data_IF_469385010946
#
_entry.id   IF_469385010946
#
_cell.length_a   1.000
_cell.length_b   1.000
_cell.length_c   1.000
_cell.angle_alpha   90.00
_cell.angle_beta   90.00
_cell.angle_gamma   90.00
#
_symmetry.space_group_name_H-M   'P 1'
#
loop_
_entity.id
_entity.type
_entity.pdbx_description
1 polymer ?
#
# COMPACT_ATOMS: atom_id res chain seq x y z
N UNK A 1 -10.09 12.04 -13.21
CA UNK A 1 -8.84 12.60 -11.61
C UNK A 1 -7.95 11.07 -11.65
N UNK A 2 -6.57 11.48 -11.72
CA UNK A 2 -5.76 10.14 -11.46
C UNK A 2 -5.83 9.92 -9.59
N UNK A 3 -5.57 8.62 -9.94
CA UNK A 3 -5.09 7.41 -8.22
C UNK A 3 -3.90 7.27 -8.76
N UNK A 4 -2.84 7.58 -8.10
CA UNK A 4 -1.40 7.18 -7.37
C UNK A 4 -1.18 6.03 -6.50
N UNK A 5 -0.98 4.96 -6.47
CA UNK A 5 -0.43 4.59 -5.47
C UNK A 5 1.11 4.38 -6.09
N UNK A 6 1.69 4.65 -4.76
CA UNK A 6 3.42 4.32 -4.40
C UNK A 6 3.77 3.27 -3.40
N UNK A 7 3.83 2.10 -4.03
CA UNK A 7 3.84 0.75 -3.38
C UNK A 7 5.15 -0.21 -3.31
N UNK A 8 5.80 -0.99 -2.04
CA UNK A 8 6.74 -1.10 -2.36
C UNK A 8 6.68 -3.20 -2.79
N UNK A 9 5.14 -3.48 -3.20
CA UNK A 9 5.32 -4.51 -3.53
C UNK A 9 5.47 -5.58 -2.48
N UNK A 10 5.16 -6.11 -1.39
CA UNK A 10 4.51 -6.90 -0.90
C UNK A 10 3.38 -7.83 -1.01
N UNK A 11 2.91 -8.58 -0.13
CA UNK A 11 1.02 -9.55 -0.45
C UNK A 11 0.46 -8.50 -0.22
N UNK A 12 0.66 -7.49 0.78
CA UNK A 12 -0.41 -6.44 1.49
C UNK A 12 -0.38 -5.26 0.17
N UNK A 13 0.55 -4.67 -0.42
CA UNK A 13 0.10 -3.96 -1.52
C UNK A 13 -0.49 -4.32 -2.48
N UNK A 14 -0.11 -5.73 -3.25
CA UNK A 14 -0.80 -6.64 -4.30
C UNK A 14 -2.22 -6.55 -3.58
N UNK A 15 -2.51 -6.94 -2.64
CA UNK A 15 -4.22 -7.01 -2.53
C UNK A 15 -4.54 -5.39 -2.31
N UNK A 16 -4.28 -4.45 -1.99
CA UNK A 16 -4.22 -3.15 -2.14
C UNK A 16 -4.79 -2.64 -3.63
N UNK A 17 -3.46 -3.30 -4.38
CA UNK A 17 -3.27 -2.37 -5.97
C UNK A 17 -4.66 -3.09 -6.01
N UNK A 18 -4.93 -4.38 -6.34
CA UNK A 18 -6.13 -5.31 -6.62
C UNK A 18 -7.24 -4.60 -6.72
N UNK A 19 -7.71 -4.37 -5.26
CA UNK A 19 -8.77 -3.55 -4.91
C UNK A 19 -8.94 -2.50 -5.22
N UNK A 20 -8.04 -1.42 -5.31
CA UNK A 20 -7.93 0.18 -5.81
C UNK A 20 -8.24 -0.03 -7.11
N UNK A 21 -7.71 -0.85 -8.20
CA UNK A 21 -7.59 -1.02 -9.86
C UNK A 21 -9.16 -1.63 -10.15
N UNK A 22 -9.88 -2.15 -9.37
CA UNK A 22 -10.71 -3.39 -9.70
C UNK A 22 -11.90 -2.27 -9.46
N UNK A 23 -11.76 -1.02 -8.58
CA UNK A 23 -12.97 -0.09 -8.32
C UNK A 23 -12.43 1.49 -8.94
N UNK A 24 -11.26 1.92 -9.27
CA UNK A 24 -11.08 2.77 -9.59
C UNK A 24 -11.84 3.64 -10.75
N UNK A 25 -12.26 2.91 -11.76
CA UNK A 25 -13.31 4.00 -12.52
C UNK A 25 -14.76 4.16 -12.01
N UNK A 26 -15.40 2.91 -10.76
CA UNK A 26 -16.70 3.51 -9.84
C UNK A 26 -16.22 4.47 -9.18
N UNK A 27 -14.88 4.92 -8.94
CA UNK A 27 -14.57 5.60 -7.66
C UNK A 27 -13.98 7.16 -8.34
N UNK A 28 -14.66 7.19 -9.83
CA UNK A 28 -14.07 8.48 -10.84
C UNK A 28 -13.04 8.80 -11.33
N UNK A 29 -12.26 7.59 -10.82
CA UNK A 29 -10.89 7.95 -11.50
C UNK A 29 -10.88 7.26 -12.65
N UNK A 30 -9.93 8.27 -13.80
CA UNK A 30 -9.81 8.36 -15.32
C UNK A 30 -8.35 7.53 -15.53
N UNK A 31 -7.54 7.25 -14.45
CA UNK A 31 -6.37 7.12 -14.67
C UNK A 31 -5.58 6.82 -13.10
N UNK A 32 -4.93 6.06 -13.76
CA UNK A 32 -3.99 4.98 -12.52
C UNK A 32 -2.57 5.25 -12.58
N UNK A 33 -2.06 5.55 -11.48
CA UNK A 33 -0.29 5.15 -11.52
C UNK A 33 0.19 4.04 -10.52
N UNK A 34 1.11 3.36 -10.81
CA UNK A 34 1.96 2.40 -9.74
C UNK A 34 3.05 2.85 -9.85
N UNK A 35 3.70 3.59 -8.95
CA UNK A 35 4.88 3.73 -8.35
C UNK A 35 5.80 2.96 -7.52
N UNK A 36 6.36 1.85 -8.30
CA UNK A 36 7.02 0.96 -7.79
C UNK A 36 8.75 1.29 -6.83
N UNK A 37 7.73 1.27 -5.66
CA UNK A 37 9.00 2.20 -4.55
C UNK A 37 9.78 0.67 -4.11
N UNK A 38 11.10 0.67 -3.50
CA UNK A 38 11.31 0.14 -2.79
C UNK A 38 11.38 -0.12 -0.92
N UNK A 39 11.27 -1.12 -0.57
CA UNK A 39 10.59 -1.59 0.73
C UNK A 39 10.88 -2.86 1.68
N UNK A 40 10.05 -3.55 0.96
CA UNK A 40 9.75 -4.82 0.75
C UNK A 40 10.35 -5.64 0.24
N UNK A 41 10.77 -5.12 -0.53
CA UNK A 41 11.85 -5.78 -1.90
C UNK A 41 12.68 -4.60 -2.37
N UNK A 42 14.02 -4.63 -3.25
CA UNK A 42 14.68 -3.69 -3.41
C UNK A 42 14.02 -3.10 -4.90
N UNK A 43 13.99 -2.04 -5.36
CA UNK A 43 13.31 -1.38 -6.15
C UNK A 43 13.25 -1.95 -7.46
N UNK A 44 14.09 -2.95 -8.33
CA UNK A 44 13.77 -3.40 -9.25
C UNK A 44 12.94 -4.66 -9.23
N UNK A 45 13.36 -5.75 -7.83
CA UNK A 45 11.87 -6.72 -7.65
C UNK A 45 10.82 -5.94 -7.02
N UNK A 46 10.70 -4.87 -6.85
CA UNK A 46 9.27 -3.69 -7.03
C UNK A 46 8.51 -3.94 -7.96
N UNK A 47 9.26 -2.93 -9.16
CA UNK A 47 8.61 -2.96 -10.32
C UNK A 47 8.14 -4.06 -11.01
N UNK A 48 9.26 -5.13 -10.90
CA UNK A 48 8.41 -6.23 -11.59
C UNK A 48 7.51 -7.31 -11.04
N UNK A 49 7.28 -6.76 -9.79
CA UNK A 49 5.74 -7.26 -9.32
C UNK A 49 4.99 -6.58 -9.81
N UNK A 50 5.25 -5.09 -9.75
CA UNK A 50 4.17 -4.01 -10.49
C UNK A 50 3.47 -5.15 -11.64
N UNK A 51 4.51 -5.21 -12.15
CA UNK A 51 4.50 -5.66 -14.01
C UNK A 51 3.60 -7.13 -13.62
N UNK A 52 3.81 -8.04 -13.18
CA UNK A 52 3.48 -9.25 -12.70
C UNK A 52 2.01 -9.56 -12.23
N UNK A 53 1.86 -8.55 -11.38
CA UNK A 53 0.39 -8.30 -10.80
C UNK A 53 -0.53 -7.65 -12.00
N UNK A 54 -0.05 -6.77 -12.77
CA UNK A 54 -1.06 -5.90 -13.77
C UNK A 54 -1.28 -7.21 -14.85
N UNK A 55 -0.32 -8.16 -15.21
CA UNK A 55 -0.31 -8.92 -16.21
C UNK A 55 -1.25 -9.59 -16.12
N UNK A 56 -1.47 -10.25 -14.19
CA UNK A 56 -2.22 -11.50 -13.82
C UNK A 56 -4.07 -10.95 -13.60
N UNK A 57 -4.02 -9.58 -13.49
CA UNK A 57 -5.49 -8.87 -13.20
C UNK A 57 -6.29 -9.41 -14.18
N UNK A 58 -7.62 -10.15 -13.30
CA UNK A 58 -8.91 -10.74 -14.44
C UNK A 58 -9.87 -9.83 -15.14
N UNK A 59 -9.61 -8.40 -15.28
CA UNK A 59 -10.54 -7.09 -15.41
C UNK A 59 -9.37 -6.47 -15.75
N UNK A 60 -10.53 -5.45 -16.70
CA UNK A 60 -9.71 -3.94 -17.84
C UNK A 60 -9.47 -3.09 -16.48
N UNK A 61 -8.24 -2.15 -16.90
CA UNK A 61 -8.42 -1.10 -15.34
C UNK A 61 -8.53 0.00 -16.06
N UNK A 62 -8.95 1.20 -15.44
CA UNK A 62 -8.52 2.65 -16.45
C UNK A 62 -6.95 2.39 -16.85
N UNK A 63 -6.91 3.49 -17.67
CA UNK A 63 -5.53 3.67 -18.08
C UNK A 63 -4.20 3.83 -17.28
N UNK A 64 -3.45 2.37 -17.38
CA UNK A 64 -2.35 2.31 -16.47
C UNK A 64 -1.16 3.04 -16.71
N UNK A 65 -0.68 3.63 -16.19
CA UNK A 65 0.93 3.70 -16.26
C UNK A 65 1.88 2.71 -14.85
N UNK A 66 2.65 2.23 -15.08
CA UNK A 66 3.90 2.20 -13.98
C UNK A 66 5.13 3.26 -13.66
N UNK A 67 5.27 3.45 -13.00
CA UNK A 67 6.67 4.27 -12.73
C UNK A 67 7.63 3.51 -12.23
N UNK A 68 8.92 3.65 -12.94
CA UNK A 68 9.96 3.10 -12.85
C UNK A 68 11.04 3.58 -11.60
N UNK A 69 11.17 3.29 -10.68
CA UNK A 69 11.89 4.09 -9.32
C UNK A 69 13.51 3.17 -9.41
N UNK A 70 14.04 2.35 -10.15
CA UNK A 70 15.28 1.67 -10.21
C UNK A 70 16.34 2.54 -10.50
N UNK A 71 16.18 3.77 -10.78
CA UNK A 71 17.08 4.96 -10.45
C UNK A 71 17.17 5.87 -9.19
N UNK A 72 16.24 5.39 -8.38
CA UNK A 72 16.04 6.18 -7.48
C UNK A 72 16.59 5.76 -5.95
N UNK A 73 17.82 6.43 -4.94
CA UNK A 73 18.14 5.73 -3.90
C UNK A 73 16.75 5.40 -2.89
N UNK A 74 16.81 4.11 -2.22
CA UNK A 74 15.54 3.56 -1.58
C UNK A 74 16.16 2.35 -0.71
N UNK A 75 15.76 2.84 0.50
CA UNK A 75 16.36 1.54 1.48
C UNK A 75 14.81 0.63 1.30
N UNK A 76 15.12 -0.67 1.51
CA UNK A 76 14.92 -2.03 1.54
C UNK A 76 15.47 -2.91 2.50
N UNK A 77 14.23 -3.82 3.41
CA UNK A 77 14.37 -5.09 4.06
C UNK A 77 14.15 -6.47 3.22
N UNK A 78 14.88 -7.42 2.44
CA UNK A 78 14.42 -7.76 1.88
C UNK A 78 14.31 -9.58 2.74
N UNK A 79 13.72 -9.32 2.84
CA UNK A 79 13.45 -11.00 3.70
C UNK A 79 13.14 -12.03 3.04
N UNK A 80 13.63 -12.52 2.04
CA UNK A 80 13.05 -14.36 1.26
C UNK A 80 12.64 -14.96 1.96
N UNK A 81 13.14 -15.50 2.47
CA UNK A 81 13.36 -16.64 3.41
C UNK A 81 11.57 -16.84 3.92
N UNK A 82 11.27 -15.41 3.89
CA UNK A 82 9.93 -15.15 4.41
C UNK A 82 8.82 -14.69 3.18
N UNK A 83 9.02 -13.96 2.37
CA UNK A 83 8.48 -13.20 1.39
C UNK A 83 8.31 -13.91 0.39
N UNK A 84 9.36 -15.01 -0.23
CA UNK A 84 9.66 -15.84 -1.82
C UNK A 84 10.40 -15.06 -2.02
N UNK A 85 10.97 -15.20 -3.08
CA UNK A 85 11.67 -15.00 -4.09
C UNK A 85 12.01 -13.73 -4.47
N UNK A 86 10.45 -13.24 -4.94
CA UNK A 86 10.10 -11.81 -5.55
C UNK A 86 9.18 -11.30 -4.50
N UNK A 87 9.18 -11.95 -2.97
CA UNK A 87 8.64 -10.96 -2.38
C UNK A 87 6.84 -10.74 -1.96
N UNK A 88 6.31 -11.54 -3.25
CA UNK A 88 4.87 -11.39 -3.17
C UNK A 88 4.63 -13.41 -3.17
N UNK A 89 5.55 -13.92 -2.26
CA UNK A 89 5.20 -15.43 -1.96
C UNK A 89 5.28 -16.40 -3.59
N UNK A 90 5.98 -15.79 -4.26
CA UNK A 90 5.64 -16.28 -5.59
C UNK A 90 4.29 -16.80 -6.25
N UNK A 91 3.67 -16.04 -6.30
CA UNK A 91 2.15 -16.22 -6.22
C UNK A 91 1.76 -16.11 -7.69
N UNK A 92 2.53 -15.37 -8.45
CA UNK A 92 2.14 -14.77 -10.15
C UNK A 92 3.69 -15.16 -10.70
N UNK A 93 3.54 -16.06 -12.07
CA UNK A 93 4.02 -16.98 -12.98
C UNK A 93 4.82 -15.39 -13.75
N UNK A 94 5.77 -15.44 -14.34
CA UNK A 94 7.04 -14.28 -15.04
C UNK A 94 6.34 -15.15 -16.60
N UNK A 95 5.72 -15.53 -17.00
CA UNK A 95 4.68 -15.67 -18.04
C UNK A 95 3.79 -15.50 -19.01
N UNK A 96 2.93 -14.09 -17.96
CA UNK A 96 2.16 -13.28 -18.27
C UNK A 96 2.46 -12.23 -18.92
N UNK A 97 1.58 -11.65 -20.26
CA UNK A 97 2.17 -10.38 -20.75
C UNK A 97 1.86 -9.24 -20.25
N UNK A 98 2.95 -8.35 -19.45
CA UNK A 98 3.34 -7.42 -19.54
C UNK A 98 2.20 -6.13 -20.48
N UNK A 99 1.38 -5.27 -20.56
CA UNK A 99 0.95 -4.18 -21.57
C UNK A 99 0.66 -2.70 -20.85
N UNK A 100 1.00 -2.40 -19.61
CA UNK A 100 0.90 -0.86 -19.92
C UNK A 100 2.44 0.18 -20.21
N UNK A 101 2.34 1.36 -20.40
CA UNK A 101 3.55 1.97 -19.75
C UNK A 101 4.47 1.92 -18.89
N UNK A 102 5.58 1.87 -19.08
CA UNK A 102 6.89 2.23 -18.02
C UNK A 102 7.67 3.45 -18.23
N UNK A 103 7.61 4.34 -17.17
CA UNK A 103 8.05 5.73 -17.45
C UNK A 103 9.09 5.92 -15.95
N UNK A 104 10.09 6.48 -16.30
CA UNK A 104 11.03 6.41 -15.24
C UNK A 104 10.67 7.71 -13.98
N UNK A 105 10.64 7.57 -12.78
CA UNK A 105 10.34 8.65 -12.02
C UNK A 105 10.58 9.51 -12.52
N UNK A 106 12.01 10.13 -12.51
CA UNK A 106 12.23 11.37 -13.08
C UNK A 106 11.72 12.55 -13.81
N UNK A 107 11.58 11.60 -15.19
CA UNK A 107 10.43 12.20 -16.20
C UNK A 107 8.93 12.42 -15.75
N UNK A 108 8.47 10.85 -15.22
CA UNK A 108 6.67 11.05 -14.29
C UNK A 108 6.82 12.68 -13.58
N UNK A 109 7.80 12.82 -12.84
CA UNK A 109 7.53 13.58 -12.25
C UNK A 109 7.20 14.86 -13.08
N UNK A 110 8.18 14.94 -13.91
CA UNK A 110 8.16 16.46 -14.38
C UNK A 110 6.74 16.19 -15.30
N UNK A 111 6.46 15.45 -15.52
CA UNK A 111 4.74 15.24 -16.37
C UNK A 111 3.46 15.43 -15.55
N UNK A 112 4.20 14.69 -13.85
CA UNK A 112 3.10 14.90 -13.25
C UNK A 112 1.86 16.34 -13.37
N UNK A 113 0.83 15.91 -13.57
CA UNK A 113 -0.27 17.27 -13.68
C UNK A 113 -1.23 16.89 -13.33
N UNK A 114 -2.12 18.14 -13.59
CA UNK A 114 -3.78 17.66 -13.21
C UNK A 114 -4.30 17.12 -10.99
N UNK A 115 -5.05 17.08 -10.99
CA UNK A 115 -5.73 16.54 -9.86
C UNK A 115 -5.61 14.99 -9.41
N UNK A 116 -5.28 14.45 -8.26
CA UNK A 116 -4.79 12.93 -8.01
C UNK A 116 -4.99 12.97 -6.95
N UNK A 117 -5.79 12.05 -6.34
CA UNK A 117 -4.68 11.26 -4.77
C UNK A 117 -4.07 10.11 -4.84
N UNK A 118 -3.30 10.34 -3.38
CA UNK A 118 -2.04 9.61 -3.35
C UNK A 118 -2.68 8.87 -2.55
N UNK A 119 -2.37 7.27 -2.76
CA UNK A 119 -1.76 6.20 -1.73
C UNK A 119 -0.72 5.82 -1.13
N UNK A 120 0.15 5.80 -0.45
CA UNK A 120 1.32 5.65 -0.05
C UNK A 120 1.69 4.56 0.67
N UNK A 121 1.75 3.03 0.37
CA UNK A 121 2.07 1.93 0.77
C UNK A 121 3.27 1.20 0.95
N UNK A 122 4.44 1.53 0.88
CA UNK A 122 5.51 1.59 1.29
C UNK A 122 6.48 2.88 2.15
N UNK A 123 7.52 2.28 2.15
CA UNK A 123 8.30 3.94 2.50
C UNK A 123 8.20 5.07 1.91
N UNK A 124 8.07 6.22 2.61
CA UNK A 124 7.88 7.74 2.17
C UNK A 124 9.03 7.90 1.29
N UNK A 125 9.83 7.48 1.51
CA UNK A 125 11.21 8.36 0.50
C UNK A 125 11.17 9.05 -0.66
N UNK A 126 10.30 8.65 -1.53
CA UNK A 126 9.69 9.45 -2.90
C UNK A 126 8.29 10.67 -2.76
N UNK A 127 7.60 10.30 -1.42
CA UNK A 127 6.58 10.64 -1.38
C UNK A 127 6.19 12.49 -1.19
N UNK A 128 7.61 12.98 -0.27
CA UNK A 128 8.21 14.43 -0.03
C UNK A 128 8.45 14.95 -1.92
N UNK A 129 9.04 14.41 -2.29
CA UNK A 129 9.54 14.28 -4.15
C UNK A 129 8.24 14.92 -4.64
N UNK A 130 7.23 14.06 -4.82
CA UNK A 130 5.36 13.94 -5.01
C UNK A 130 5.38 15.11 -4.85
N UNK A 131 4.94 14.91 -3.44
CA UNK A 131 3.75 16.26 -2.84
C UNK A 131 4.62 17.54 -3.17
N UNK A 132 5.97 17.66 -2.95
CA UNK A 132 6.63 18.88 -3.67
C UNK A 132 6.25 19.26 -4.43
N UNK A 133 6.08 18.13 -5.79
CA UNK A 133 6.25 19.06 -7.25
C UNK A 133 4.59 19.59 -7.17
N UNK A 134 3.70 18.61 -6.40
CA UNK A 134 2.39 18.93 -6.59
C UNK A 134 1.40 18.58 -5.24
N UNK A 135 0.78 19.21 -4.56
CA UNK A 135 0.14 18.84 -3.77
C UNK A 135 -1.30 17.31 -4.12
N UNK A 136 -1.39 16.64 -3.64
CA UNK A 136 -2.58 15.93 -3.25
C UNK A 136 -3.60 16.56 -3.22
N UNK A 137 -5.10 15.76 -3.74
CA UNK A 137 -6.31 16.19 -3.07
C UNK A 137 -6.33 15.84 -1.50
N UNK A 138 -6.09 14.48 -1.92
CA UNK A 138 -6.22 13.65 -0.59
C UNK A 138 -4.68 12.54 -0.80
N UNK A 139 -4.26 12.56 0.55
CA UNK A 139 -3.03 11.69 0.78
C UNK A 139 -3.16 10.97 1.94
N UNK A 140 -3.01 9.76 1.66
CA UNK A 140 -3.79 8.50 2.11
C UNK A 140 -2.27 7.67 2.38
N UNK A 141 -1.88 7.29 3.57
CA UNK A 141 -0.99 6.41 3.81
C UNK A 141 -1.10 5.30 4.56
N UNK A 142 -0.66 3.96 4.47
CA UNK A 142 -0.13 2.90 5.60
C UNK A 142 0.87 3.25 6.26
N UNK A 143 1.34 3.60 7.38
CA UNK A 143 2.65 3.30 7.92
C UNK A 143 2.29 4.33 9.61
N UNK A 144 3.62 3.87 11.05
CA UNK A 144 3.42 4.80 11.59
C UNK A 144 2.81 3.28 12.84
N UNK A 145 2.47 4.00 13.92
CA UNK A 145 1.96 3.53 15.47
C UNK A 145 1.87 4.40 16.14
N UNK A 146 0.69 4.68 17.27
CA UNK A 146 0.53 5.43 18.14
C UNK A 146 0.78 4.32 20.03
N UNK A 147 -0.33 3.60 19.85
CA UNK A 147 -0.26 2.52 21.01
C UNK A 147 0.46 1.36 20.94
N UNK A 148 -0.06 1.22 19.62
CA UNK A 148 0.23 -0.64 19.03
C UNK A 148 1.55 -1.11 19.24
N UNK A 149 2.21 -2.49 19.60
CA UNK A 149 3.33 -2.90 19.60
C UNK A 149 3.67 -2.66 18.10
N UNK A 150 5.22 -2.21 18.01
CA UNK A 150 5.93 -1.75 16.63
C UNK A 150 6.41 -2.92 16.07
N UNK A 151 6.55 -3.31 14.29
CA UNK A 151 6.64 -4.53 14.03
C UNK A 151 8.23 -4.70 13.23
N UNK A 152 8.90 -3.29 13.22
CA UNK A 152 10.28 -3.27 12.83
C UNK A 152 10.72 -2.06 13.74
N UNK A 153 11.87 -2.49 14.39
CA UNK A 153 12.82 -1.46 15.32
C UNK A 153 12.01 -0.51 16.06
N UNK A 154 11.62 -0.84 16.84
CA UNK A 154 10.61 -0.21 16.97
C UNK A 154 9.77 1.29 16.91
N UNK A 155 9.51 1.15 15.47
CA UNK A 155 8.54 2.02 14.67
C UNK A 155 7.74 0.41 14.06
N UNK A 156 6.42 1.27 13.34
CA UNK A 156 6.20 0.29 12.25
C UNK A 156 7.02 0.72 10.82
N UNK A 157 6.97 -0.81 10.34
CA UNK A 157 8.46 -1.17 8.86
C UNK A 157 8.65 0.34 8.18
N UNK A 158 6.90 0.80 7.39
CA UNK A 158 7.48 1.64 6.65
C UNK A 158 7.89 3.10 6.99
N UNK A 159 7.37 3.47 8.43
CA UNK A 159 7.63 4.58 8.99
C UNK A 159 9.17 4.24 9.44
N UNK A 160 10.33 2.93 10.05
CA UNK A 160 11.23 2.87 10.56
C UNK A 160 12.12 2.38 9.08
N UNK A 161 11.64 2.06 7.93
CA UNK A 161 12.51 2.24 6.84
C UNK A 161 13.48 3.92 6.48
N UNK A 162 12.44 4.47 6.49
CA UNK A 162 12.71 6.21 5.86
C UNK A 162 11.56 7.46 7.08
N UNK A 163 12.55 7.30 8.43
CA UNK A 163 11.99 8.22 9.44
C UNK A 163 11.93 9.81 9.14
N UNK A 164 12.86 10.08 8.13
CA UNK A 164 13.34 11.62 7.86
C UNK A 164 12.59 11.52 6.47
N UNK A 165 11.75 10.96 5.77
CA UNK A 165 11.22 11.07 4.66
C UNK A 165 9.55 11.07 5.31
N UNK A 166 9.22 10.10 6.22
CA UNK A 166 7.96 9.75 7.09
C UNK A 166 7.50 11.65 7.77
N UNK A 167 8.35 11.83 8.67
CA UNK A 167 8.52 13.02 9.13
C UNK A 167 8.20 14.33 8.49
N UNK A 168 8.99 14.45 7.27
CA UNK A 168 9.21 15.65 6.38
C UNK A 168 7.37 15.69 5.71
N UNK A 169 7.49 14.15 5.68
CA UNK A 169 5.81 14.05 4.50
C UNK A 169 4.47 14.12 5.53
N UNK A 170 4.43 14.02 6.68
CA UNK A 170 3.34 14.37 7.91
C UNK A 170 3.51 15.26 8.53
N UNK A 171 4.43 16.38 8.74
CA UNK A 171 4.92 17.92 8.85
C UNK A 171 3.98 18.64 7.63
N UNK A 172 4.62 18.39 6.64
CA UNK A 172 4.56 19.65 5.45
C UNK A 172 2.83 19.04 4.47
N UNK A 173 1.94 18.12 4.63
CA UNK A 173 1.16 18.11 3.72
C UNK A 173 0.30 17.31 4.69
N UNK A 174 -1.37 18.07 4.51
CA UNK A 174 -2.56 17.06 5.20
C UNK A 174 -2.31 15.67 4.85
N UNK A 175 -2.83 14.80 5.35
CA UNK A 175 -2.74 13.27 5.04
C UNK A 175 -4.08 12.76 6.03
N UNK A 176 -4.43 11.21 5.96
CA UNK A 176 -4.79 10.20 6.69
C UNK A 176 -4.12 9.15 6.43
N UNK A 177 -3.53 8.94 8.28
CA UNK A 177 -3.12 7.89 8.52
C UNK A 177 -3.28 6.81 8.90
N UNK A 178 -3.20 5.19 8.02
CA UNK A 178 -3.38 3.98 8.57
C UNK A 178 -2.61 3.84 9.34
N UNK A 179 -2.18 3.55 10.30
CA UNK A 179 -1.19 3.33 11.35
C UNK A 179 -1.82 1.73 11.40
N UNK A 180 -1.04 1.12 12.54
CA UNK A 180 -1.12 -0.43 12.72
C UNK A 180 -2.33 -0.09 13.91
N UNK A 181 -2.75 0.81 14.84
CA UNK A 181 -3.76 0.98 15.48
C UNK A 181 -5.22 1.05 14.84
N UNK A 182 -5.03 1.34 13.59
CA UNK A 182 -6.03 1.09 12.26
C UNK A 182 -6.21 0.08 12.51
N UNK A 183 -5.32 -1.21 12.09
CA UNK A 183 -5.71 -2.51 11.90
C UNK A 183 -5.43 -3.38 12.72
N UNK A 184 -5.12 -3.14 13.90
CA UNK A 184 -4.56 -4.31 14.69
C UNK A 184 -6.07 -4.43 15.47
N UNK A 185 -7.19 -4.05 15.19
CA UNK A 185 -8.23 -4.11 15.37
C UNK A 185 -9.30 -5.78 15.47
N UNK A 186 -9.99 -6.47 16.70
CA UNK A 186 -10.17 -8.39 16.23
C UNK A 186 -11.18 -8.42 15.39
N UNK A 187 -11.59 -7.48 14.71
CA UNK A 187 -12.37 -7.44 13.49
C UNK A 187 -11.83 -7.52 11.97
N UNK A 188 -10.64 -7.42 12.23
CA UNK A 188 -9.34 -7.27 10.57
C UNK A 188 -8.86 -8.15 10.87
N UNK A 189 -8.87 -9.10 11.81
CA UNK A 189 -7.84 -10.29 12.21
C UNK A 189 -7.92 -11.54 11.43
N UNK A 190 -7.53 -11.93 10.25
CA UNK A 190 -7.83 -13.00 9.41
C UNK A 190 -7.31 -14.20 9.41
N UNK A 191 -6.39 -14.45 10.75
CA UNK A 191 -5.25 -15.46 11.21
C UNK A 191 -6.20 -16.92 11.30
N UNK A 192 -7.16 -16.29 11.89
CA UNK A 192 -8.29 -17.74 12.47
C UNK A 192 -9.21 -18.00 10.99
N UNK A 193 -9.65 -16.62 10.68
CA UNK A 193 -10.81 -17.35 10.13
C UNK A 193 -10.22 -16.55 7.94
N UNK A 194 -9.88 -18.34 7.60
CA UNK A 194 -9.57 -17.56 6.29
C UNK A 194 -10.70 -16.73 5.54
N UNK A 195 -10.16 -15.75 4.30
CA UNK A 195 -11.13 -14.94 3.50
C UNK A 195 -11.49 -16.25 2.57
N UNK A 196 -13.22 -16.00 2.49
CA UNK A 196 -14.22 -16.92 1.86
C UNK A 196 -13.63 -16.27 0.62
N UNK A 197 -14.22 -17.33 -0.97
CA UNK A 197 -14.37 -17.18 -2.03
C UNK A 197 -13.02 -17.28 -2.66
N UNK A 198 -12.99 -17.65 -4.31
CA UNK A 198 -12.08 -17.87 -5.26
C UNK A 198 -11.71 -16.56 -6.18
N UNK A 199 -11.86 -15.51 -5.87
CA UNK A 199 -11.67 -14.06 -6.57
C UNK A 199 -10.59 -14.09 -6.24
N UNK A 200 -9.71 -12.92 -7.15
CA UNK A 200 -8.64 -12.81 -7.42
C UNK A 200 -7.75 -11.87 -5.67
N UNK A 201 -8.76 -11.34 -5.80
CA UNK A 201 -7.95 -10.55 -4.10
C UNK A 201 -8.25 -12.00 -3.05
N UNK A 202 -9.10 -12.52 -2.99
CA UNK A 202 -9.35 -13.85 -1.98
C UNK A 202 -8.31 -14.61 -2.05
N UNK A 203 -7.68 -14.83 -3.39
CA UNK A 203 -6.16 -15.59 -3.06
C UNK A 203 -4.92 -14.55 -3.08
N UNK A 204 -5.19 -13.75 -3.12
CA UNK A 204 -3.66 -12.55 -3.01
C UNK A 204 -3.77 -12.58 -0.82
N UNK A 205 -5.01 -12.53 -0.52
CA UNK A 205 -5.37 -12.13 0.73
C UNK A 205 -5.01 -14.09 1.52
N UNK A 206 -5.41 -14.92 0.76
CA UNK A 206 -4.80 -16.37 1.62
C UNK A 206 -3.86 -16.78 1.78
N UNK A 207 -2.98 -16.31 0.52
CA UNK A 207 -1.15 -16.22 0.46
C UNK A 207 -0.57 -15.56 1.63
N UNK A 208 -0.59 -14.17 1.65
CA UNK A 208 -1.03 -13.56 2.52
C UNK A 208 -0.68 -14.05 4.13
N UNK A 209 -1.93 -14.64 4.53
CA UNK A 209 -2.58 -15.31 5.85
C UNK A 209 -1.25 -16.91 5.58
N UNK A 210 -1.12 -17.32 4.64
CA UNK A 210 -0.42 -18.32 4.83
C UNK A 210 1.18 -17.74 4.89
N UNK A 211 1.74 -17.02 4.76
CA UNK A 211 3.04 -16.14 5.05
C UNK A 211 3.03 -15.80 6.11
N UNK A 212 2.23 -15.54 7.39
CA UNK A 212 2.18 -15.04 8.54
C UNK A 212 2.53 -16.15 9.51
N UNK A 213 2.08 -17.76 9.30
CA UNK A 213 1.89 -18.98 9.83
C UNK A 213 4.15 -19.35 9.29
N UNK A 214 4.57 -18.97 8.49
CA UNK A 214 5.84 -19.09 8.47
C UNK A 214 6.39 -18.09 9.02
N UNK A 215 6.00 -16.86 9.05
CA UNK A 215 6.93 -16.34 10.34
C UNK A 215 7.11 -16.34 11.56
N UNK A 216 5.44 -16.85 11.97
CA UNK A 216 4.73 -17.24 13.76
C UNK A 216 4.76 -15.72 14.31
N UNK A 217 4.56 -14.93 13.25
CA UNK A 217 3.43 -13.81 13.27
C UNK A 217 2.09 -13.95 14.11
N UNK A 218 1.92 -13.26 15.02
CA UNK A 218 0.43 -13.40 15.79
C UNK A 218 -0.48 -12.06 15.16
N UNK A 219 -1.23 -12.64 14.52
CA UNK A 219 -2.29 -12.01 13.61
C UNK A 219 -2.15 -11.85 12.40
N UNK A 220 -3.13 -11.75 11.40
CA UNK A 220 -2.88 -11.40 9.95
C UNK A 220 -3.69 -10.28 9.56
N UNK A 221 -3.34 -9.19 9.07
CA UNK A 221 -3.95 -7.79 8.70
C UNK A 221 -3.64 -7.90 7.38
N UNK A 222 -4.52 -7.20 6.67
CA UNK A 222 -3.99 -6.58 5.53
C UNK A 222 -3.55 -5.12 5.27
N UNK A 223 -2.86 -4.94 6.09
CA UNK A 223 -2.80 -3.13 6.02
C UNK A 223 -3.29 -1.91 5.03
N UNK A 224 -2.53 -2.51 4.10
CA UNK A 224 -2.58 -1.20 2.96
C UNK A 224 -4.05 -1.46 2.30
N UNK A 225 -4.50 -2.72 1.98
CA UNK A 225 -5.88 -2.67 1.60
C UNK A 225 -6.87 -1.72 2.42
N UNK A 226 -6.80 -1.64 3.74
CA UNK A 226 -7.49 -0.54 5.06
C UNK A 226 -7.38 1.09 4.17
N UNK A 227 -6.02 1.19 3.74
CA UNK A 227 -5.81 2.63 3.06
C UNK A 227 -6.69 3.13 2.21
N UNK A 228 -6.76 1.75 1.28
CA UNK A 228 -7.60 1.88 0.20
C UNK A 228 -9.24 1.81 0.72
N UNK A 229 -9.70 1.11 1.57
CA UNK A 229 -10.74 1.51 2.35
C UNK A 229 -10.98 3.07 3.46
N UNK A 230 -10.14 3.64 3.23
CA UNK A 230 -10.34 5.04 4.14
C UNK A 230 -10.43 6.17 2.93
N UNK A 231 -9.79 5.40 1.26
CA UNK A 231 -10.02 6.33 0.28
C UNK A 231 -11.35 6.28 -0.29
N UNK A 232 -12.08 5.50 -0.18
CA UNK A 232 -13.34 4.39 -1.20
C UNK A 232 -14.76 4.78 0.02
N UNK A 233 -14.18 4.48 1.54
CA UNK A 233 -15.29 4.56 2.17
C UNK A 233 -14.81 4.79 3.61
N UNK A 234 -15.27 6.54 3.45
CA UNK A 234 -14.52 7.58 4.47
C UNK A 234 -15.42 7.16 5.86
N UNK A 235 -16.60 6.41 5.53
CA UNK A 235 -17.90 6.81 6.60
C UNK A 235 -17.39 5.55 7.53
N UNK A 236 -16.48 4.72 6.84
CA UNK A 236 -16.21 3.35 7.83
C UNK A 236 -15.38 3.77 8.91
N UNK A 237 -14.44 5.03 8.69
CA UNK A 237 -13.94 5.72 9.96
C UNK A 237 -13.70 6.80 10.41
N UNK A 238 -13.51 6.87 11.70
CA UNK A 238 -13.33 8.21 12.26
C UNK A 238 -11.73 8.83 12.60
N UNK A 239 -11.76 10.16 12.54
CA UNK A 239 -10.36 10.92 12.11
C UNK A 239 -9.66 11.42 13.51
N UNK A 240 -8.80 10.92 14.02
CA UNK A 240 -8.54 11.74 15.37
C UNK A 240 -7.16 12.46 15.36
N UNK A 241 -6.52 13.19 15.95
CA UNK A 241 -5.14 13.75 16.23
C UNK A 241 -4.41 13.09 17.36
N UNK A 242 -3.22 12.38 16.31
CA UNK A 242 -2.82 11.78 17.95
C UNK A 242 -0.84 12.04 17.41
N UNK A 243 0.11 11.31 18.28
CA UNK A 243 1.50 11.97 17.97
C UNK A 243 2.14 10.92 18.34
N UNK A 244 3.10 10.77 17.38
CA UNK A 244 3.95 9.22 17.13
C UNK A 244 5.19 9.70 17.95
N UNK A 245 6.00 8.32 18.19
CA UNK A 245 7.14 8.21 19.06
C UNK A 245 8.19 9.19 18.36
N UNK A 246 8.09 9.61 17.16
CA UNK A 246 9.34 10.89 17.01
C UNK A 246 8.42 12.21 17.12
N UNK A 247 7.37 12.16 18.10
CA UNK A 247 6.79 14.01 18.04
C UNK A 247 5.42 14.27 16.86
N UNK A 248 5.58 13.56 16.00
CA UNK A 248 5.06 13.75 14.47
C UNK A 248 3.77 13.73 14.71
N UNK A 249 2.74 14.88 14.67
CA UNK A 249 1.16 14.83 14.76
C UNK A 249 0.65 14.21 13.51
N UNK A 250 -0.14 13.21 13.66
CA UNK A 250 -0.92 12.70 12.56
C UNK A 250 -1.86 12.56 12.78
N UNK A 251 -2.60 12.85 11.41
CA UNK A 251 -4.29 12.71 11.56
C UNK A 251 -4.83 11.08 11.30
N UNK A 252 -4.85 10.47 12.46
CA UNK A 252 -5.17 8.78 12.48
C UNK A 252 -6.58 8.58 12.29
N UNK A 253 -6.61 7.41 11.38
CA UNK A 253 -7.94 6.67 10.98
C UNK A 253 -8.08 5.77 11.93
N UNK A 254 -9.75 5.60 12.29
CA UNK A 254 -9.92 4.52 13.50
C UNK A 254 -10.65 3.56 12.86
N UNK A 255 -11.10 2.70 12.43
CA UNK A 255 -11.72 1.62 11.82
C UNK A 255 -12.90 1.24 13.00
N UNK A 256 -14.13 1.78 12.48
CA UNK A 256 -15.46 2.11 13.54
C UNK A 256 -16.52 1.42 12.77
N UNK A 257 -16.61 0.89 11.59
CA UNK A 257 -17.42 -0.11 11.20
C UNK A 257 -17.68 -1.20 11.40
N UNK A 258 -16.92 -1.74 12.08
CA UNK A 258 -16.72 -3.01 13.27
C UNK A 258 -17.52 -4.58 12.11
N UNK A 259 -17.23 -4.23 10.86
CA UNK A 259 -17.75 -5.53 10.34
C UNK A 259 -15.96 -6.78 9.84
N UNK A 260 -16.23 -7.66 10.25
CA UNK A 260 -14.86 -8.60 9.41
C UNK A 260 -14.31 -7.94 8.44
N UNK A 261 -13.07 -8.03 8.19
CA UNK A 261 -12.03 -7.84 7.01
C UNK A 261 -13.09 -8.65 5.66
N UNK A 262 -13.45 -10.13 5.88
CA UNK A 262 -13.62 -10.83 4.89
C UNK A 262 -15.23 -10.39 4.08
N UNK A 263 -15.97 -9.46 5.00
CA UNK A 263 -17.42 -9.10 4.55
C UNK A 263 -17.23 -7.32 4.49
N UNK A 264 -16.01 -7.02 4.35
CA UNK A 264 -15.53 -5.65 3.73
C UNK A 264 -14.56 -5.46 2.41
N UNK A 265 -14.35 -7.00 1.98
CA UNK A 265 -12.55 -7.06 1.55
C UNK A 265 -13.24 -6.61 -0.12
N UNK A 266 -14.38 -7.37 -0.75
CA UNK A 266 -14.41 -6.96 -2.21
C UNK A 266 -15.59 -5.34 -1.87
N UNK A 267 -15.68 -5.24 -0.77
CA UNK A 267 -16.49 -3.96 -0.98
C UNK A 267 -15.95 -2.73 -1.38
#
# INVERSE_FOLDING_TARGET
MKLILCCDYGLDDAAATADALAHAAQDGYSEAVLVAAGGNVPPEVSLENAKKLVAHLPFGTVPLTVVDTTGEAQPYEFLKTIHGEDGMGDLFSDAAGFCAPVVPFAQWLEELSGEFDLLSLGPMTLVPRILAHKNARRFVFMGGNIAEEPNFHGYEFNHALDREAFSIAVRTWPHVAVTMDTCRVPALNIQKNPPAGTGFLAKIVRRAREMTFVSGEKGCYIWDDMAVKVLRHPEWFETYAATDRDGNRLTVARYVLGKPYEDIMEA
#
